data_IF_719601368074
#
_entry.id   IF_719601368074
#
_cell.length_a   1.000
_cell.length_b   1.000
_cell.length_c   1.000
_cell.angle_alpha   90.00
_cell.angle_beta   90.00
_cell.angle_gamma   90.00
#
_symmetry.space_group_name_H-M   'P 1'
#
loop_
_entity.id
_entity.type
_entity.pdbx_description
1 polymer ?
#
# COMPACT_ATOMS: atom_id res chain seq x y z
N UNK A 1 -17.83 -29.41 2.55
CA UNK A 1 -19.24 -29.00 1.13
C UNK A 1 -18.79 -27.21 0.80
N UNK A 2 -18.06 -27.46 -0.34
CA UNK A 2 -17.56 -26.09 -0.69
C UNK A 2 -18.55 -25.44 -1.60
N UNK A 3 -19.46 -24.61 -0.86
CA UNK A 3 -20.59 -23.92 -1.26
C UNK A 3 -19.77 -22.61 -2.18
N UNK A 4 -19.11 -22.75 -3.56
CA UNK A 4 -18.74 -21.62 -4.29
C UNK A 4 -19.67 -21.00 -4.97
N UNK A 5 -20.34 -19.83 -4.74
CA UNK A 5 -21.56 -18.96 -4.74
C UNK A 5 -20.86 -17.85 -6.45
N UNK A 6 -21.12 -18.92 -7.46
CA UNK A 6 -21.22 -17.99 -8.90
C UNK A 6 -21.31 -16.47 -9.11
N UNK A 7 -20.81 -15.68 -9.32
CA UNK A 7 -20.92 -14.38 -9.46
C UNK A 7 -21.70 -14.12 -10.45
N UNK A 8 -23.04 -13.64 -10.65
CA UNK A 8 -24.11 -13.51 -11.55
C UNK A 8 -22.88 -12.59 -13.00
N UNK A 9 -22.88 -13.50 -14.11
CA UNK A 9 -23.06 -13.11 -15.40
C UNK A 9 -23.82 -11.90 -15.48
N UNK A 10 -22.97 -10.70 -15.42
CA UNK A 10 -23.33 -9.34 -16.27
C UNK A 10 -23.40 -9.25 -17.42
N UNK A 11 -24.31 -9.67 -17.26
CA UNK A 11 -24.82 -9.61 -19.59
C UNK A 11 -23.75 -7.93 -19.99
N UNK A 12 -23.10 -8.00 -20.96
CA UNK A 12 -23.38 -7.05 -22.11
C UNK A 12 -22.67 -5.74 -21.12
N UNK A 13 -22.82 -5.12 -20.33
CA UNK A 13 -22.21 -3.67 -20.60
C UNK A 13 -21.13 -3.45 -21.17
N UNK A 14 -21.03 -2.23 -21.95
CA UNK A 14 -19.66 -2.14 -22.79
C UNK A 14 -18.53 -1.89 -22.04
N UNK A 15 -17.40 -1.85 -22.31
CA UNK A 15 -15.71 -2.33 -21.57
C UNK A 15 -16.05 -0.77 -20.32
N UNK A 16 -16.46 -0.99 -19.56
CA UNK A 16 -15.72 0.85 -18.42
C UNK A 16 -14.49 0.36 -19.52
N UNK A 17 -13.76 1.37 -20.33
CA UNK A 17 -12.63 2.25 -20.50
C UNK A 17 -12.12 2.79 -19.05
N UNK A 18 -11.45 1.98 -18.72
CA UNK A 18 -9.87 2.61 -17.86
C UNK A 18 -9.86 3.26 -18.52
N UNK A 19 -9.59 4.86 -18.96
CA UNK A 19 -8.78 5.82 -19.04
C UNK A 19 -7.39 5.39 -18.16
N UNK A 20 -6.85 5.22 -19.20
CA UNK A 20 -5.05 4.88 -18.20
C UNK A 20 -4.40 5.98 -17.39
N UNK A 21 -4.68 5.63 -16.31
CA UNK A 21 -4.30 6.67 -15.39
C UNK A 21 -2.81 7.59 -15.63
N UNK A 22 -3.38 8.53 -15.73
CA UNK A 22 -2.35 10.07 -16.42
C UNK A 22 -1.10 9.39 -15.60
N UNK A 23 0.26 9.12 -16.24
CA UNK A 23 1.43 8.28 -16.24
C UNK A 23 1.49 8.81 -14.57
N UNK A 24 1.72 8.29 -13.54
CA UNK A 24 1.96 8.59 -12.21
C UNK A 24 3.73 9.28 -12.21
N UNK A 25 3.58 10.89 -12.45
CA UNK A 25 4.53 11.61 -12.18
C UNK A 25 5.11 11.85 -10.80
N UNK A 26 6.01 11.17 -10.10
CA UNK A 26 6.69 11.62 -9.05
C UNK A 26 6.70 13.31 -8.85
N UNK A 27 6.87 13.89 -9.79
CA UNK A 27 6.92 15.32 -9.83
C UNK A 27 5.66 16.07 -9.66
N UNK A 28 4.81 15.76 -9.95
CA UNK A 28 3.43 15.95 -9.32
C UNK A 28 2.58 15.26 -8.87
N UNK A 29 2.45 15.04 -7.62
CA UNK A 29 1.69 14.04 -7.02
C UNK A 29 0.52 14.26 -6.87
N UNK A 30 -0.33 13.25 -7.35
CA UNK A 30 -1.87 12.54 -7.58
C UNK A 30 -2.45 11.39 -6.99
N UNK A 31 -1.33 10.75 -6.05
CA UNK A 31 -1.89 9.48 -5.53
C UNK A 31 -2.76 9.31 -5.09
N UNK A 32 -3.28 10.13 -4.13
CA UNK A 32 -4.65 9.87 -3.61
C UNK A 32 -5.57 11.19 -3.20
N UNK A 33 -6.61 11.48 -2.81
CA UNK A 33 -7.75 12.30 -2.66
C UNK A 33 -7.17 13.75 -2.81
N UNK A 34 -5.92 14.11 -1.75
CA UNK A 34 -5.40 15.12 -1.13
C UNK A 34 -4.85 15.67 -2.08
N UNK A 35 -4.74 15.39 -3.16
CA UNK A 35 -4.08 16.04 -4.51
C UNK A 35 -3.45 17.24 -4.59
N UNK A 36 -1.88 16.91 -3.81
CA UNK A 36 -1.04 18.06 -3.32
C UNK A 36 -0.06 18.70 -4.08
N UNK A 37 0.02 17.74 -5.57
CA UNK A 37 0.60 18.14 -6.97
C UNK A 37 2.15 18.64 -6.05
N UNK A 38 2.92 17.76 -5.08
CA UNK A 38 4.22 18.18 -4.98
C UNK A 38 5.08 17.38 -5.68
N UNK A 39 6.43 17.75 -5.86
CA UNK A 39 7.51 16.75 -6.47
C UNK A 39 8.02 15.74 -5.44
N UNK A 40 7.37 14.75 -5.37
CA UNK A 40 8.15 13.67 -4.43
C UNK A 40 9.56 13.64 -4.31
N UNK A 41 10.00 13.53 -5.20
CA UNK A 41 11.53 13.32 -5.38
C UNK A 41 12.19 15.05 -4.52
N UNK A 42 11.76 15.61 -4.83
CA UNK A 42 12.23 16.81 -3.54
C UNK A 42 11.47 17.30 -2.29
N UNK A 43 10.49 16.73 -2.25
CA UNK A 43 9.83 16.85 -0.93
C UNK A 43 8.54 15.74 -0.86
N UNK A 44 8.57 15.96 0.50
CA UNK A 44 7.96 14.79 1.31
C UNK A 44 6.02 15.86 1.77
N UNK A 45 4.42 14.92 0.94
CA UNK A 45 3.69 15.53 0.84
C UNK A 45 3.00 15.19 2.47
N UNK A 46 1.73 15.65 2.84
CA UNK A 46 0.85 15.15 3.66
C UNK A 46 1.35 13.90 4.42
N UNK A 47 1.41 12.81 3.08
CA UNK A 47 1.54 11.20 3.93
C UNK A 47 3.13 11.44 4.47
N UNK A 48 3.79 11.93 4.19
CA UNK A 48 5.36 11.71 4.38
C UNK A 48 6.27 10.35 3.61
N UNK A 49 5.32 10.32 2.67
CA UNK A 49 6.21 9.56 1.55
C UNK A 49 6.37 9.37 0.75
N UNK A 50 8.18 9.18 0.62
CA UNK A 50 9.36 9.80 -0.83
C UNK A 50 8.54 9.21 -2.07
N UNK A 51 9.40 9.40 -3.07
CA UNK A 51 9.49 8.61 -4.50
C UNK A 51 9.38 7.24 -4.35
N UNK A 52 10.45 6.98 -3.07
CA UNK A 52 11.19 5.59 -3.14
C UNK A 52 10.15 4.80 -2.08
N UNK A 53 10.64 3.28 -2.12
CA UNK A 53 9.74 2.47 -1.31
C UNK A 53 10.33 2.76 0.20
N UNK A 54 9.34 3.05 1.51
CA UNK A 54 10.04 3.46 2.43
C UNK A 54 9.27 2.29 4.06
N UNK A 55 9.92 0.97 4.21
CA UNK A 55 9.27 -0.06 4.69
C UNK A 55 9.69 -0.01 6.20
N UNK A 56 9.02 -0.26 7.43
CA UNK A 56 8.57 0.09 9.22
C UNK A 56 9.04 -1.40 9.34
N UNK A 57 8.39 -2.39 8.59
CA UNK A 57 8.93 -3.88 9.10
C UNK A 57 8.28 -4.70 8.27
N UNK A 58 9.41 -5.59 7.66
CA UNK A 58 8.92 -7.19 6.74
C UNK A 58 9.03 -8.59 8.49
N UNK A 59 7.72 -9.16 8.17
CA UNK A 59 8.02 -10.29 9.31
C UNK A 59 6.76 -10.66 8.70
N UNK A 60 6.85 -12.22 9.72
CA UNK A 60 5.46 -13.44 9.66
C UNK A 60 4.73 -13.16 11.12
N UNK A 61 3.16 -12.43 10.77
CA UNK A 61 2.24 -12.43 11.40
C UNK A 61 1.53 -13.60 11.92
N UNK A 62 1.34 -14.14 13.13
CA UNK A 62 0.70 -15.44 13.23
C UNK A 62 -0.34 -15.39 14.07
N UNK A 63 -0.81 -13.84 14.03
CA UNK A 63 -2.19 -13.70 14.48
C UNK A 63 -3.38 -13.03 13.45
N UNK A 64 -3.27 -13.23 12.14
CA UNK A 64 -4.54 -13.28 11.41
C UNK A 64 -5.20 -14.19 11.40
N UNK A 65 -6.22 -14.55 10.36
CA UNK A 65 -6.86 -15.57 10.43
C UNK A 65 -6.61 -17.18 10.16
N UNK A 66 -6.84 -17.87 11.16
CA UNK A 66 -6.23 -19.05 10.53
C UNK A 66 -5.93 -20.07 8.66
N UNK A 67 -7.09 -19.43 8.12
CA UNK A 67 -6.93 -19.82 6.61
C UNK A 67 -5.41 -18.32 5.97
N UNK A 68 -5.35 -17.51 6.52
CA UNK A 68 -4.73 -16.58 6.06
C UNK A 68 -2.63 -17.08 6.58
N UNK A 69 -3.27 -17.48 7.87
CA UNK A 69 -2.23 -17.41 8.77
C UNK A 69 -1.37 -19.01 8.82
N UNK A 70 -2.20 -20.16 8.53
CA UNK A 70 -1.78 -21.11 9.17
C UNK A 70 -1.40 -21.25 9.69
N UNK A 71 -0.15 -22.57 9.65
CA UNK A 71 0.72 -22.69 11.04
C UNK A 71 1.95 -21.92 11.02
N UNK A 72 2.26 -21.09 9.93
CA UNK A 72 3.28 -20.59 9.63
C UNK A 72 3.72 -19.40 9.80
N UNK A 73 2.09 -18.71 10.17
CA UNK A 73 1.97 -17.15 9.46
C UNK A 73 1.64 -16.47 8.77
N UNK A 74 1.31 -15.07 8.14
CA UNK A 74 1.49 -14.66 6.69
C UNK A 74 2.34 -13.69 6.75
N UNK A 75 3.43 -13.91 5.24
CA UNK A 75 4.04 -12.78 4.87
C UNK A 75 3.77 -10.57 5.04
N UNK A 76 3.92 -10.31 6.53
CA UNK A 76 3.39 -8.72 6.12
C UNK A 76 4.37 -7.63 6.32
N UNK A 77 4.25 -6.68 5.42
CA UNK A 77 5.29 -5.65 5.32
C UNK A 77 4.29 -4.66 5.57
N UNK A 78 4.89 -3.67 6.95
CA UNK A 78 4.33 -2.18 6.56
C UNK A 78 4.71 -1.19 6.60
N UNK A 79 4.70 -0.28 5.32
CA UNK A 79 4.90 0.89 4.57
C UNK A 79 5.12 1.98 5.23
N UNK A 80 6.11 2.84 5.73
CA UNK A 80 5.98 4.04 6.57
C UNK A 80 4.63 5.44 5.33
N UNK A 81 4.43 6.01 6.12
CA UNK A 81 3.61 6.93 5.68
C UNK A 81 2.34 6.66 5.52
N UNK A 82 1.17 7.47 5.57
CA UNK A 82 -0.30 7.34 5.61
C UNK A 82 -0.86 8.86 5.27
N UNK A 83 -1.52 8.67 3.99
CA UNK A 83 -3.19 10.10 3.55
C UNK A 83 -3.88 10.03 4.78
N UNK A 84 -4.08 9.48 5.48
CA UNK A 84 -5.10 9.79 6.88
C UNK A 84 -4.39 10.42 7.88
N UNK A 85 -3.42 10.28 8.54
CA UNK A 85 -3.02 10.41 9.79
C UNK A 85 -3.78 10.61 10.84
N UNK A 86 -4.37 9.66 11.11
CA UNK A 86 -5.55 9.76 12.63
C UNK A 86 -4.77 10.21 13.49
N UNK A 87 -5.30 11.12 14.64
CA UNK A 87 -5.12 11.51 15.76
C UNK A 87 -4.94 9.73 16.56
N UNK A 88 -5.69 9.07 16.58
CA UNK A 88 -5.75 8.07 17.63
C UNK A 88 -4.94 6.85 16.79
N UNK A 89 -4.28 6.80 15.69
CA UNK A 89 -3.61 6.16 14.95
C UNK A 89 -2.63 5.08 15.96
N UNK A 90 -3.01 3.96 16.30
CA UNK A 90 -1.74 2.91 17.06
C UNK A 90 -0.61 2.81 16.51
N UNK A 91 -0.69 3.41 15.13
CA UNK A 91 0.72 2.90 13.91
C UNK A 91 1.33 4.12 14.00
N UNK A 92 0.95 5.20 14.87
CA UNK A 92 1.64 6.72 15.18
C UNK A 92 3.26 6.89 14.10
N UNK A 93 3.91 6.46 15.12
CA UNK A 93 5.50 6.24 13.93
C UNK A 93 5.56 5.80 13.08
N UNK A 94 5.31 4.77 12.21
CA UNK A 94 5.12 4.64 10.64
C UNK A 94 4.20 5.61 10.26
N UNK A 95 2.73 5.87 10.52
CA UNK A 95 1.93 6.42 9.27
C UNK A 95 2.30 8.14 9.46
N UNK A 96 2.67 8.62 11.10
CA UNK A 96 2.67 10.21 11.38
C UNK A 96 4.51 10.44 10.89
N UNK A 97 5.07 9.77 12.00
CA UNK A 97 6.78 9.93 11.92
C UNK A 97 7.37 9.80 11.00
N UNK A 98 7.11 8.78 10.14
CA UNK A 98 7.82 7.78 8.79
C UNK A 98 9.03 7.44 9.61
N UNK A 99 8.76 6.49 10.52
CA UNK A 99 10.07 5.12 11.07
C UNK A 99 9.63 4.12 10.18
N UNK A 100 10.98 4.11 9.72
CA UNK A 100 11.32 3.52 8.73
C UNK A 100 12.71 2.98 7.69
N UNK A 101 12.85 2.46 6.53
CA UNK A 101 14.55 2.74 6.03
C UNK A 101 13.72 2.41 5.00
N UNK A 102 14.63 3.37 3.77
CA UNK A 102 14.08 3.36 2.57
C UNK A 102 14.81 2.14 1.63
N UNK A 103 14.26 1.60 0.99
CA UNK A 103 14.39 -0.14 0.06
C UNK A 103 14.80 0.21 -1.09
N UNK A 104 15.29 -0.56 -2.12
CA UNK A 104 15.32 -0.62 -3.14
C UNK A 104 14.05 -1.99 -3.78
N UNK A 105 13.44 -1.72 -4.96
CA UNK A 105 12.53 -2.46 -5.56
C UNK A 105 13.00 -4.11 -5.71
N UNK A 106 14.31 -4.66 -5.40
CA UNK A 106 14.94 -5.80 -5.58
C UNK A 106 14.78 -6.24 -3.97
N UNK A 107 15.09 -5.04 -3.03
CA UNK A 107 15.05 -5.66 -1.44
C UNK A 107 14.04 -6.00 -1.40
N UNK A 108 12.50 -5.25 -1.91
CA UNK A 108 11.68 -5.54 -1.66
C UNK A 108 11.09 -7.00 -2.04
N UNK A 109 11.32 -7.44 -3.62
CA UNK A 109 11.20 -8.68 -4.37
C UNK A 109 12.05 -9.91 -3.43
N UNK A 110 13.18 -9.86 -2.62
CA UNK A 110 14.05 -10.61 -1.80
C UNK A 110 13.41 -10.83 -0.69
N UNK A 111 12.41 -9.64 0.09
CA UNK A 111 11.39 -10.20 0.94
C UNK A 111 9.68 -11.03 1.06
N UNK A 112 9.53 -11.21 -0.55
CA UNK A 112 8.45 -11.74 -0.95
C UNK A 112 9.02 -13.14 -1.48
N UNK A 113 9.97 -13.80 -1.62
CA UNK A 113 10.73 -14.84 -2.00
C UNK A 113 11.16 -15.53 -0.88
#
# INVERSE_FOLDING_TARGET
>A
MNTYIPLPNSSAGSPVQFSEPAAYSYESCHCCPRNCQINRTKKQGWCHSPAGIRAARAALHPWEEPCISGLHGSGTIFFSGCTLRCCFCQNYQISSEGFGKDISGTRLEEIFL
#
